data_IF_154798310808
#
_entry.id   IF_154798310808
#
_cell.length_a   1.000
_cell.length_b   1.000
_cell.length_c   1.000
_cell.angle_alpha   90.00
_cell.angle_beta   90.00
_cell.angle_gamma   90.00
#
_symmetry.space_group_name_H-M   'P 1'
#
loop_
_entity.id
_entity.type
_entity.pdbx_description
1 polymer ?
#
# COMPACT_ATOMS: atom_id res chain seq x y z
N UNK A 1 -3.63 -13.18 -63.07
CA UNK A 1 -3.88 -13.63 -61.49
C UNK A 1 -2.87 -13.79 -61.19
N UNK A 2 -1.96 -12.83 -60.34
CA UNK A 2 -0.47 -13.09 -59.82
C UNK A 2 -0.79 -12.85 -58.13
N UNK A 3 0.07 -13.81 -57.36
CA UNK A 3 0.82 -14.00 -56.13
C UNK A 3 -0.50 -14.94 -55.58
N UNK A 4 -0.04 -15.87 -54.26
CA UNK A 4 1.43 -15.94 -53.45
C UNK A 4 1.15 -17.41 -53.15
N UNK A 5 2.54 -18.06 -53.48
CA UNK A 5 3.12 -18.47 -53.10
C UNK A 5 3.19 -19.36 -51.22
N UNK A 6 2.16 -20.49 -51.18
CA UNK A 6 2.63 -21.75 -50.09
C UNK A 6 3.79 -22.15 -49.74
N UNK A 7 5.18 -21.14 -48.97
CA UNK A 7 6.36 -21.38 -48.79
C UNK A 7 6.11 -23.05 -48.26
N UNK A 8 6.64 -23.69 -49.14
CA UNK A 8 7.17 -25.37 -48.45
C UNK A 8 8.74 -25.38 -47.78
N UNK A 9 8.72 -25.39 -46.83
CA UNK A 9 9.96 -25.25 -46.13
C UNK A 9 10.70 -26.55 -46.28
N UNK A 10 12.03 -26.32 -47.58
CA UNK A 10 12.76 -27.23 -48.15
C UNK A 10 13.37 -27.76 -47.07
N UNK A 11 13.56 -29.51 -46.94
CA UNK A 11 14.38 -30.39 -46.46
C UNK A 11 15.86 -29.88 -45.96
N UNK A 12 16.50 -29.07 -46.76
CA UNK A 12 17.87 -28.32 -46.73
C UNK A 12 17.72 -26.96 -45.63
N UNK A 13 16.02 -26.45 -45.41
CA UNK A 13 16.03 -25.48 -44.67
C UNK A 13 15.51 -25.60 -43.26
N UNK A 14 14.44 -26.96 -43.07
CA UNK A 14 14.57 -27.78 -41.56
C UNK A 14 15.93 -28.12 -40.91
N UNK A 15 16.41 -28.45 -42.18
CA UNK A 15 18.29 -29.36 -41.65
C UNK A 15 18.83 -28.40 -40.48
N UNK A 16 18.58 -26.82 -41.44
CA UNK A 16 19.38 -25.71 -41.03
C UNK A 16 18.47 -25.16 -39.54
N UNK A 17 17.76 -25.27 -39.51
CA UNK A 17 16.79 -24.47 -38.34
C UNK A 17 17.20 -25.55 -36.88
N UNK A 18 16.88 -26.63 -37.62
CA UNK A 18 17.23 -28.13 -36.69
C UNK A 18 19.12 -28.04 -35.59
N UNK A 19 19.64 -27.22 -36.77
CA UNK A 19 21.11 -27.40 -36.56
C UNK A 19 21.24 -26.37 -35.41
N UNK A 20 20.81 -25.17 -35.89
CA UNK A 20 20.58 -23.76 -34.95
C UNK A 20 20.11 -23.86 -33.70
N UNK A 21 18.57 -24.76 -33.44
CA UNK A 21 18.17 -24.89 -32.21
C UNK A 21 19.00 -25.78 -31.05
N UNK A 22 19.66 -27.09 -31.72
CA UNK A 22 20.46 -27.47 -31.03
C UNK A 22 21.63 -26.69 -30.60
N UNK A 23 22.49 -25.87 -31.04
CA UNK A 23 23.18 -24.86 -30.55
C UNK A 23 23.38 -24.60 -29.73
N UNK A 24 21.68 -23.52 -30.12
CA UNK A 24 21.11 -22.14 -29.20
C UNK A 24 20.45 -23.05 -28.37
N UNK A 25 20.22 -24.78 -27.60
CA UNK A 25 20.06 -24.95 -26.54
C UNK A 25 21.41 -25.45 -25.37
N UNK A 26 22.67 -25.38 -26.39
CA UNK A 26 23.92 -25.87 -25.42
C UNK A 26 24.24 -24.42 -24.63
N UNK A 27 23.88 -23.26 -25.61
CA UNK A 27 24.52 -21.94 -25.02
C UNK A 27 23.53 -21.49 -24.59
N UNK A 28 21.94 -21.96 -24.20
CA UNK A 28 21.10 -21.22 -23.63
C UNK A 28 20.06 -22.09 -22.69
N UNK A 29 20.42 -23.43 -22.88
CA UNK A 29 19.62 -24.67 -21.91
C UNK A 29 18.60 -24.28 -22.87
N UNK A 30 17.52 -24.99 -21.64
CA UNK A 30 16.28 -24.61 -21.71
C UNK A 30 15.27 -23.91 -22.12
N UNK A 31 15.92 -21.98 -21.89
CA UNK A 31 15.79 -20.79 -21.72
C UNK A 31 14.41 -20.45 -22.77
N UNK A 32 14.43 -21.25 -23.85
CA UNK A 32 13.81 -20.49 -25.34
C UNK A 32 13.23 -21.61 -25.99
N UNK A 33 12.10 -21.23 -26.62
CA UNK A 33 11.29 -21.85 -27.88
C UNK A 33 11.05 -21.35 -29.30
N UNK A 34 11.74 -21.79 -30.17
CA UNK A 34 11.77 -21.98 -31.76
C UNK A 34 10.78 -22.27 -32.37
N UNK A 35 9.59 -22.61 -31.77
CA UNK A 35 8.60 -23.17 -32.77
C UNK A 35 7.91 -21.89 -33.96
N UNK A 36 8.29 -21.09 -33.53
CA UNK A 36 8.22 -19.84 -34.79
C UNK A 36 8.88 -19.55 -35.59
N UNK A 37 10.08 -19.98 -35.40
CA UNK A 37 11.20 -19.64 -36.12
C UNK A 37 11.10 -20.94 -37.42
N UNK A 38 10.61 -20.25 -38.66
CA UNK A 38 10.28 -20.55 -40.07
C UNK A 38 11.47 -20.10 -41.10
N UNK A 39 12.50 -19.58 -40.76
CA UNK A 39 13.35 -19.34 -41.62
C UNK A 39 14.73 -18.79 -41.23
N UNK A 40 15.68 -19.42 -41.46
CA UNK A 40 17.09 -18.79 -40.54
C UNK A 40 18.25 -18.21 -41.57
N UNK A 41 18.51 -17.27 -41.63
CA UNK A 41 19.67 -16.33 -42.02
C UNK A 41 20.42 -15.84 -41.22
N UNK A 42 21.32 -15.02 -41.28
CA UNK A 42 22.51 -14.50 -40.79
C UNK A 42 22.47 -12.68 -40.69
N UNK A 43 21.77 -12.58 -41.57
CA UNK A 43 21.35 -11.28 -42.09
C UNK A 43 20.53 -10.71 -41.78
N UNK A 44 19.22 -11.71 -41.07
CA UNK A 44 17.83 -11.62 -40.64
C UNK A 44 17.79 -11.93 -39.43
N UNK A 45 16.71 -11.25 -38.55
CA UNK A 45 16.03 -11.16 -37.20
C UNK A 45 15.09 -12.31 -36.99
N UNK A 46 14.87 -13.05 -36.41
CA UNK A 46 14.38 -14.51 -36.26
C UNK A 46 13.26 -14.27 -35.06
N UNK A 47 12.11 -14.80 -35.26
CA UNK A 47 11.43 -15.09 -34.04
C UNK A 47 11.84 -16.01 -32.59
N UNK A 48 12.28 -15.23 -31.38
CA UNK A 48 12.50 -16.26 -30.44
C UNK A 48 11.74 -16.08 -29.54
N UNK A 49 10.93 -17.03 -28.66
CA UNK A 49 9.96 -17.29 -27.58
C UNK A 49 10.79 -17.43 -26.35
N UNK A 50 11.49 -16.69 -25.49
CA UNK A 50 11.45 -16.57 -24.04
C UNK A 50 10.31 -17.47 -23.42
N UNK A 51 10.43 -18.14 -22.90
CA UNK A 51 9.54 -18.79 -21.63
C UNK A 51 9.30 -18.06 -20.44
N UNK A 52 9.74 -17.16 -20.07
CA UNK A 52 9.28 -16.11 -19.21
C UNK A 52 8.84 -15.14 -19.92
N UNK A 53 8.88 -14.55 -21.52
CA UNK A 53 8.99 -12.96 -21.46
C UNK A 53 8.61 -13.43 -22.73
N UNK A 54 7.86 -14.47 -23.50
CA UNK A 54 6.87 -14.39 -24.90
C UNK A 54 8.22 -13.94 -26.31
N UNK A 55 7.57 -13.46 -27.08
CA UNK A 55 8.49 -13.54 -28.14
C UNK A 55 9.04 -12.29 -28.39
N UNK A 56 10.76 -12.28 -28.93
CA UNK A 56 11.22 -11.42 -29.22
C UNK A 56 12.02 -11.61 -30.49
N UNK A 57 12.63 -10.57 -31.16
CA UNK A 57 13.45 -10.61 -32.44
C UNK A 57 15.03 -10.24 -32.25
N UNK A 58 15.60 -11.58 -32.92
CA UNK A 58 17.55 -10.99 -32.49
C UNK A 58 17.94 -11.65 -34.02
N UNK A 59 18.83 -11.62 -34.40
CA UNK A 59 19.54 -12.31 -35.20
C UNK A 59 20.23 -13.30 -34.82
N UNK A 60 20.47 -14.20 -35.59
CA UNK A 60 20.73 -15.64 -35.26
C UNK A 60 22.31 -15.61 -34.70
N UNK A 61 23.29 -14.76 -35.31
CA UNK A 61 24.71 -14.46 -34.98
C UNK A 61 24.57 -14.19 -33.72
N UNK A 62 23.96 -13.22 -33.23
CA UNK A 62 24.15 -12.50 -32.15
C UNK A 62 23.47 -13.38 -30.85
N UNK A 63 22.29 -14.26 -30.86
CA UNK A 63 22.19 -15.40 -29.79
C UNK A 63 22.86 -16.39 -29.89
N UNK A 64 23.60 -16.88 -30.88
CA UNK A 64 24.77 -17.99 -30.59
C UNK A 64 26.10 -17.58 -30.10
N UNK A 65 26.13 -16.16 -29.83
CA UNK A 65 27.64 -15.43 -28.84
C UNK A 65 26.90 -15.73 -27.60
N UNK A 66 25.49 -16.27 -26.94
CA UNK A 66 24.65 -15.64 -26.08
C UNK A 66 24.28 -14.78 -25.26
N UNK A 67 24.05 -13.59 -26.56
CA UNK A 67 23.05 -12.84 -26.25
C UNK A 67 21.40 -13.32 -26.20
N UNK A 68 20.99 -13.15 -24.90
CA UNK A 68 19.37 -13.97 -24.78
C UNK A 68 18.45 -12.70 -25.43
N UNK A 69 17.42 -12.78 -24.47
CA UNK A 69 16.23 -12.23 -24.70
C UNK A 69 16.49 -10.35 -23.51
N UNK A 70 16.41 -9.60 -23.97
CA UNK A 70 16.52 -8.14 -23.70
C UNK A 70 16.56 -8.17 -22.05
N UNK A 71 14.99 -9.07 -21.65
CA UNK A 71 14.21 -8.37 -20.36
C UNK A 71 15.02 -9.86 -20.06
N UNK A 72 15.36 -11.41 -20.09
CA UNK A 72 16.23 -11.29 -19.09
C UNK A 72 18.01 -11.02 -19.17
N UNK A 73 18.57 -10.36 -19.87
CA UNK A 73 19.78 -9.75 -20.06
C UNK A 73 19.78 -8.59 -18.86
N UNK A 74 18.88 -7.44 -18.97
CA UNK A 74 18.73 -6.65 -18.30
C UNK A 74 17.81 -5.87 -17.79
N UNK A 75 17.32 -5.38 -16.51
CA UNK A 75 16.57 -4.18 -15.88
C UNK A 75 15.23 -3.98 -16.43
N UNK A 76 14.75 -4.25 -17.86
CA UNK A 76 13.77 -3.69 -17.88
C UNK A 76 12.55 -4.52 -17.64
N UNK A 77 11.95 -3.62 -16.20
CA UNK A 77 10.34 -4.53 -15.79
C UNK A 77 9.61 -4.12 -16.88
N UNK A 78 9.03 -4.99 -17.54
CA UNK A 78 7.70 -5.06 -18.15
C UNK A 78 6.42 -4.70 -17.11
N UNK A 79 6.07 -4.07 -18.16
CA UNK A 79 4.34 -3.17 -17.15
C UNK A 79 3.83 -3.82 -16.47
N UNK A 80 3.89 -5.64 -16.71
CA UNK A 80 2.56 -6.42 -15.35
C UNK A 80 3.87 -6.34 -13.86
N UNK A 81 5.06 -6.38 -14.22
CA UNK A 81 5.98 -6.34 -13.17
C UNK A 81 6.09 -5.39 -12.62
N UNK A 82 5.89 -4.44 -13.18
CA UNK A 82 5.67 -2.72 -12.99
C UNK A 82 4.44 -2.33 -11.65
N UNK A 83 3.48 -3.22 -12.49
CA UNK A 83 2.01 -2.97 -11.86
C UNK A 83 2.21 -3.45 -10.50
N UNK A 84 2.49 -4.98 -10.72
CA UNK A 84 2.72 -5.78 -9.18
C UNK A 84 3.35 -5.24 -8.40
N UNK A 85 4.77 -4.14 -8.78
CA UNK A 85 5.31 -3.58 -7.58
C UNK A 85 4.67 -2.39 -6.99
N UNK A 86 3.73 -1.73 -7.66
CA UNK A 86 2.68 -0.46 -7.47
C UNK A 86 1.81 -1.28 -6.05
N UNK A 87 1.16 -2.24 -6.91
CA UNK A 87 0.32 -3.42 -5.60
C UNK A 87 0.74 -3.59 -4.55
N UNK A 88 1.92 -4.02 -4.48
CA UNK A 88 2.75 -4.18 -3.27
C UNK A 88 3.01 -2.77 -2.65
N UNK A 89 3.21 -1.90 -2.87
CA UNK A 89 3.54 -0.25 -2.50
C UNK A 89 1.98 0.35 -2.01
N UNK A 90 1.50 0.39 -2.87
CA UNK A 90 -0.07 1.10 -2.87
C UNK A 90 -1.19 -0.01 -2.70
N UNK A 91 -0.94 -0.87 -2.82
CA UNK A 91 -2.44 -1.76 -2.54
C UNK A 91 -3.39 -1.96 -3.87
N UNK A 92 -4.89 -2.43 -3.57
CA UNK A 92 -5.64 -1.69 -4.43
C UNK A 92 -5.58 -0.46 -4.06
N UNK A 93 -5.33 0.86 -3.88
CA UNK A 93 -5.44 2.20 -3.94
C UNK A 93 -5.61 2.91 -5.32
N UNK A 94 -5.10 2.09 -6.54
CA UNK A 94 -5.17 2.95 -8.54
C UNK A 94 -5.31 1.30 -9.08
N UNK A 95 -5.95 2.37 -9.98
CA UNK A 95 -6.21 0.97 -11.16
C UNK A 95 -5.32 1.96 -12.12
N UNK A 96 -4.77 0.77 -12.73
CA UNK A 96 -3.76 0.43 -13.78
C UNK A 96 -4.20 0.19 -15.11
N UNK A 97 -5.25 -0.07 -15.29
CA UNK A 97 -6.08 -0.69 -16.46
C UNK A 97 -5.58 -0.08 -17.95
N UNK A 98 -5.45 1.07 -17.62
CA UNK A 98 -4.84 2.14 -18.54
C UNK A 98 -3.32 2.52 -19.06
N UNK A 99 -2.60 1.84 -18.09
CA UNK A 99 -1.01 1.85 -18.45
C UNK A 99 -0.32 1.72 -19.33
N UNK A 100 0.48 2.29 -20.25
CA UNK A 100 1.08 1.95 -21.09
C UNK A 100 2.61 2.27 -20.52
N UNK A 101 3.43 0.95 -20.62
CA UNK A 101 4.60 1.31 -20.03
C UNK A 101 5.72 1.78 -20.99
N UNK A 102 6.87 2.26 -20.94
CA UNK A 102 7.66 2.53 -22.02
C UNK A 102 9.24 2.80 -20.94
N UNK A 103 9.44 3.72 -19.94
CA UNK A 103 10.50 3.55 -19.20
C UNK A 103 9.89 3.67 -17.85
N UNK A 104 11.23 3.73 -16.61
CA UNK A 104 10.58 4.67 -15.26
C UNK A 104 10.51 6.05 -15.89
N UNK A 105 11.08 6.56 -16.37
CA UNK A 105 10.83 8.30 -16.75
C UNK A 105 9.57 8.49 -17.33
N UNK A 106 9.19 8.05 -18.24
CA UNK A 106 8.24 8.44 -18.67
C UNK A 106 6.65 8.36 -18.81
N UNK A 107 6.00 9.38 -18.20
CA UNK A 107 4.87 9.78 -17.51
C UNK A 107 3.67 8.14 -18.21
N UNK A 108 3.19 7.79 -16.90
CA UNK A 108 1.80 7.16 -17.03
C UNK A 108 0.61 7.10 -16.80
N UNK A 109 -0.74 7.04 -17.33
CA UNK A 109 -1.63 7.74 -16.64
C UNK A 109 -2.37 5.87 -15.32
N UNK A 110 -2.31 7.02 -14.69
CA UNK A 110 -3.42 6.35 -13.10
C UNK A 110 -4.40 6.57 -13.25
N UNK A 111 -5.20 5.93 -12.41
CA UNK A 111 -6.47 6.21 -12.37
C UNK A 111 -6.66 6.10 -11.29
N UNK A 112 -7.02 7.08 -10.15
CA UNK A 112 -7.30 7.56 -8.30
C UNK A 112 -8.70 6.83 -8.61
N UNK A 113 -9.54 6.13 -8.30
CA UNK A 113 -10.90 5.47 -7.52
C UNK A 113 -11.84 6.61 -6.78
N UNK A 114 -11.80 7.75 -6.40
CA UNK A 114 -11.51 8.67 -6.01
C UNK A 114 -11.70 10.29 -7.01
N UNK A 115 -10.74 10.66 -7.41
CA UNK A 115 -10.15 11.82 -8.10
C UNK A 115 -10.12 11.67 -9.81
N UNK A 116 -10.29 10.32 -10.50
CA UNK A 116 -10.18 10.14 -11.85
C UNK A 116 -8.60 10.03 -12.52
N UNK A 117 -8.27 10.36 -13.70
CA UNK A 117 -7.19 9.72 -13.96
C UNK A 117 -5.94 11.32 -13.61
N UNK A 118 -4.94 10.71 -13.79
CA UNK A 118 -3.58 11.44 -13.42
C UNK A 118 -2.24 10.86 -14.05
N UNK A 119 -1.51 11.99 -13.74
CA UNK A 119 -0.09 11.19 -14.98
C UNK A 119 0.93 11.16 -13.89
N UNK A 120 1.92 10.17 -13.85
CA UNK A 120 2.93 10.25 -12.75
C UNK A 120 4.04 9.36 -13.71
N UNK A 121 5.50 9.42 -13.51
CA UNK A 121 6.66 8.79 -13.72
C UNK A 121 6.59 7.25 -13.03
N UNK A 122 6.78 6.50 -13.00
CA UNK A 122 6.87 4.87 -12.44
C UNK A 122 7.70 4.79 -11.47
N UNK A 123 9.01 5.56 -11.35
CA UNK A 123 9.50 6.19 -10.23
C UNK A 123 8.72 7.11 -9.31
N UNK A 124 8.55 8.03 -10.00
CA UNK A 124 8.07 8.64 -8.54
C UNK A 124 6.45 8.43 -8.12
N UNK A 125 5.53 7.31 -8.54
CA UNK A 125 4.76 6.57 -8.15
C UNK A 125 5.16 5.79 -7.34
N UNK A 126 6.06 5.15 -7.28
CA UNK A 126 6.31 3.83 -6.62
C UNK A 126 6.87 4.22 -5.36
N UNK A 127 7.90 5.66 -5.55
CA UNK A 127 8.16 6.14 -4.22
C UNK A 127 7.13 6.84 -3.43
N UNK A 128 6.51 7.77 -4.08
CA UNK A 128 5.09 8.59 -3.51
C UNK A 128 3.88 8.79 -3.81
N UNK A 129 3.48 7.64 -4.86
CA UNK A 129 2.15 7.63 -5.04
C UNK A 129 1.10 9.03 -5.10
N UNK A 130 0.25 9.06 -5.30
CA UNK A 130 -0.77 10.17 -5.03
C UNK A 130 -1.17 10.52 -6.09
N UNK A 131 -2.52 11.33 -6.18
CA UNK A 131 -2.60 12.08 -7.21
C UNK A 131 -2.59 13.38 -6.30
N UNK A 132 -2.48 14.52 -7.77
CA UNK A 132 -2.35 16.06 -6.83
C UNK A 132 -4.16 16.14 -5.06
N UNK A 133 -4.78 15.94 -5.38
CA UNK A 133 -5.95 16.12 -4.27
C UNK A 133 -5.49 14.79 -3.20
N UNK A 134 -5.22 13.39 -3.26
CA UNK A 134 -4.95 12.92 -2.26
C UNK A 134 -3.60 13.13 -1.57
N UNK A 135 -2.10 14.10 -2.34
CA UNK A 135 -1.40 14.25 -1.28
C UNK A 135 -1.65 15.82 -0.89
N UNK A 136 -2.42 16.41 -0.94
CA UNK A 136 -3.07 17.76 -0.61
C UNK A 136 -2.72 19.22 -1.15
N UNK A 137 -2.25 18.72 -2.57
CA UNK A 137 -2.08 19.87 -3.65
C UNK A 137 -3.66 19.60 -4.42
N UNK A 138 -4.72 19.61 -3.69
CA UNK A 138 -6.34 19.69 -4.44
C UNK A 138 -6.04 21.45 -4.66
N UNK A 139 -7.05 21.78 -5.22
CA UNK A 139 -7.97 23.40 -4.94
C UNK A 139 -8.05 24.02 -3.74
N UNK A 140 -7.66 24.77 -3.89
CA UNK A 140 -7.77 25.82 -2.54
C UNK A 140 -9.36 25.57 -2.41
N UNK A 141 -10.14 25.27 -1.43
CA UNK A 141 -11.44 25.07 -0.95
C UNK A 141 -12.02 23.91 -1.31
N UNK A 142 -11.64 23.32 -2.33
CA UNK A 142 -12.28 22.07 -2.58
C UNK A 142 -12.30 20.87 -1.61
N UNK A 143 -11.70 20.63 -0.64
CA UNK A 143 -11.41 19.91 0.24
C UNK A 143 -12.73 20.48 1.14
N UNK A 144 -12.69 21.88 1.51
CA UNK A 144 -13.82 22.64 2.29
C UNK A 144 -15.18 22.08 1.83
N UNK A 145 -15.20 22.75 0.86
CA UNK A 145 -16.74 22.45 -0.23
C UNK A 145 -16.91 20.99 -0.41
N UNK A 146 -16.46 20.50 -0.47
CA UNK A 146 -17.24 18.62 -0.26
C UNK A 146 -17.55 18.41 1.36
N UNK A 147 -17.08 18.84 2.44
CA UNK A 147 -17.41 19.10 3.92
C UNK A 147 -19.11 19.47 3.73
N UNK A 148 -19.02 20.72 3.19
CA UNK A 148 -20.46 21.52 3.44
C UNK A 148 -21.31 20.76 2.65
N UNK A 149 -20.90 20.52 1.40
CA UNK A 149 -21.86 19.41 0.74
C UNK A 149 -22.33 18.12 1.03
N UNK A 150 -21.40 17.30 2.19
CA UNK A 150 -21.70 16.31 2.75
C UNK A 150 -22.29 16.30 4.49
N UNK A 151 -22.63 17.02 4.39
CA UNK A 151 -22.41 17.58 6.13
C UNK A 151 -24.05 16.76 6.25
N UNK A 152 -24.75 16.72 5.84
CA UNK A 152 -26.26 16.05 5.87
C UNK A 152 -26.13 14.92 5.73
N UNK A 153 -24.79 14.10 5.37
CA UNK A 153 -24.97 12.31 5.46
C UNK A 153 -25.43 11.88 6.60
N UNK A 154 -26.67 10.51 6.25
CA UNK A 154 -26.88 10.39 7.50
C UNK A 154 -26.91 8.61 7.61
N UNK A 155 -26.50 8.24 6.80
CA UNK A 155 -25.79 6.60 6.03
C UNK A 155 -24.89 6.06 7.49
N UNK A 156 -25.34 4.65 7.50
CA UNK A 156 -24.70 3.97 8.47
C UNK A 156 -23.03 3.89 8.74
N UNK A 157 -22.93 3.70 6.88
CA UNK A 157 -21.69 3.47 6.29
C UNK A 157 -20.82 4.61 6.74
N UNK A 158 -19.42 3.96 7.01
CA UNK A 158 -18.32 4.99 6.81
C UNK A 158 -18.18 6.27 5.75
N UNK A 159 -18.48 7.52 5.89
CA UNK A 159 -17.91 8.49 4.55
C UNK A 159 -16.38 8.58 4.90
N UNK A 160 -15.72 7.95 3.58
CA UNK A 160 -14.54 8.49 3.77
C UNK A 160 -14.01 9.35 3.02
N UNK A 161 -13.04 10.08 4.39
CA UNK A 161 -12.69 11.58 3.01
C UNK A 161 -11.59 11.08 2.25
N UNK A 162 -11.90 11.69 0.97
CA UNK A 162 -11.20 11.69 -0.30
C UNK A 162 -9.46 12.27 -0.33
N UNK A 163 -9.87 13.14 0.37
CA UNK A 163 -8.40 13.80 -0.11
C UNK A 163 -7.30 12.99 1.21
N UNK A 164 -6.31 14.18 1.23
CA UNK A 164 -4.88 14.00 2.05
C UNK A 164 -5.29 13.99 3.81
N UNK A 165 -4.53 13.02 4.18
CA UNK A 165 -4.37 12.23 5.53
C UNK A 165 -3.39 12.71 6.36
N UNK A 166 -3.44 12.52 7.24
CA UNK A 166 -1.81 13.29 8.30
C UNK A 166 -1.81 11.83 8.83
N UNK A 167 -0.52 11.06 9.05
CA UNK A 167 0.50 10.22 9.17
C UNK A 167 -0.84 9.12 10.35
N UNK A 168 -1.05 10.22 11.22
CA UNK A 168 -2.45 9.07 12.03
C UNK A 168 -3.69 8.81 11.47
N UNK A 169 -4.02 8.40 10.29
CA UNK A 169 -5.16 8.56 9.49
C UNK A 169 -6.39 9.15 9.08
N UNK A 170 -6.18 10.25 9.86
CA UNK A 170 -7.57 10.76 9.79
C UNK A 170 -7.37 12.39 8.73
N UNK A 171 -8.83 12.48 8.38
CA UNK A 171 -8.94 13.72 6.90
C UNK A 171 -8.12 14.81 7.74
N UNK A 172 -7.23 15.40 6.93
CA UNK A 172 -6.45 16.97 6.90
C UNK A 172 -7.39 17.72 5.72
N UNK A 173 -7.82 19.12 6.29
CA UNK A 173 -7.88 19.79 5.35
C UNK A 173 -7.62 21.25 6.09
N UNK A 174 -7.77 22.04 5.15
CA UNK A 174 -7.78 23.78 5.76
C UNK A 174 -8.53 24.36 5.92
N UNK A 175 -9.20 24.84 7.10
CA UNK A 175 -9.78 25.85 7.92
C UNK A 175 -9.78 26.81 8.58
N UNK A 176 -10.41 28.57 7.92
CA UNK A 176 -10.07 29.66 8.68
C UNK A 176 -8.15 29.62 8.79
N UNK A 177 -7.61 29.52 7.83
CA UNK A 177 -6.30 29.53 7.75
C UNK A 177 -5.35 28.64 8.09
N UNK A 178 -5.74 27.42 8.94
CA UNK A 178 -5.13 27.05 9.72
C UNK A 178 -5.48 25.38 9.11
N UNK A 179 -4.52 24.34 9.51
CA UNK A 179 -4.77 23.03 8.42
C UNK A 179 -5.32 22.04 10.36
N UNK A 180 -6.26 21.73 10.02
CA UNK A 180 -7.41 20.85 10.93
C UNK A 180 -8.22 19.46 10.51
N UNK A 181 -8.32 18.91 11.76
CA UNK A 181 -8.86 17.45 11.60
C UNK A 181 -10.02 17.66 10.30
N UNK A 182 -10.38 17.20 9.33
CA UNK A 182 -11.75 17.04 8.86
C UNK A 182 -12.81 16.70 9.40
N UNK A 183 -12.74 15.31 9.78
CA UNK A 183 -13.74 15.03 10.88
C UNK A 183 -14.35 16.25 12.41
N UNK A 184 -13.60 16.59 12.45
CA UNK A 184 -13.68 17.84 13.43
C UNK A 184 -14.07 19.02 12.78
N UNK A 185 -13.95 19.33 11.41
CA UNK A 185 -14.54 20.22 11.02
C UNK A 185 -16.03 19.97 10.26
N UNK A 186 -16.29 19.15 9.93
CA UNK A 186 -17.33 18.75 9.87
C UNK A 186 -18.50 18.13 10.98
N UNK A 187 -18.09 17.93 11.71
CA UNK A 187 -18.57 18.09 13.25
C UNK A 187 -19.19 19.12 13.50
N UNK A 188 -18.51 20.11 13.35
CA UNK A 188 -18.45 22.25 13.39
C UNK A 188 -19.79 22.52 12.40
N UNK A 189 -20.07 21.64 11.10
CA UNK A 189 -20.98 21.90 10.25
C UNK A 189 -22.33 21.07 9.83
N UNK A 190 -22.13 20.18 10.58
CA UNK A 190 -23.37 18.98 10.97
C UNK A 190 -23.83 19.55 12.74
N UNK A 191 -22.85 19.30 13.54
CA UNK A 191 -23.34 19.84 15.31
C UNK A 191 -23.35 21.17 15.49
N UNK A 192 -22.75 21.92 14.86
CA UNK A 192 -21.99 23.05 15.38
C UNK A 192 -21.01 23.23 16.19
N UNK A 193 -20.72 24.25 16.58
CA UNK A 193 -19.53 24.28 17.76
C UNK A 193 -19.47 24.31 18.51
N UNK A 194 -18.39 23.24 19.09
CA UNK A 194 -18.46 23.06 20.75
C UNK A 194 -18.32 23.94 21.76
N UNK A 195 -19.40 23.23 22.40
CA UNK A 195 -20.22 24.65 23.78
C UNK A 195 -18.94 24.56 24.74
N UNK A 196 -17.84 24.34 24.89
CA UNK A 196 -16.64 24.86 25.09
C UNK A 196 -15.02 24.32 24.79
N UNK A 197 -14.17 24.87 25.21
CA UNK A 197 -12.88 25.00 24.12
C UNK A 197 -11.92 23.46 24.82
N UNK A 198 -11.68 22.81 24.10
CA UNK A 198 -11.22 21.62 24.16
C UNK A 198 -11.81 19.93 24.60
N UNK A 199 -13.34 20.56 23.59
CA UNK A 199 -13.89 19.15 23.13
C UNK A 199 -13.11 18.33 21.87
N UNK A 200 -13.29 17.15 21.56
CA UNK A 200 -13.06 16.53 20.27
C UNK A 200 -14.60 16.22 19.96
N UNK A 201 -13.92 15.54 18.60
CA UNK A 201 -14.75 14.78 17.85
C UNK A 201 -14.43 13.55 18.16
N UNK A 202 -15.22 13.03 18.83
CA UNK A 202 -15.12 11.55 18.56
C UNK A 202 -15.85 11.02 17.99
N UNK A 203 -15.46 9.73 17.77
CA UNK A 203 -16.01 8.39 16.44
C UNK A 203 -17.01 7.45 16.76
N UNK A 204 -18.08 7.18 16.84
CA UNK A 204 -19.13 6.16 17.84
C UNK A 204 -18.57 5.08 16.79
N UNK A 205 -17.86 5.20 15.42
CA UNK A 205 -17.88 3.96 14.48
C UNK A 205 -16.18 3.55 14.85
N UNK A 206 -15.73 3.99 15.85
CA UNK A 206 -14.06 3.78 15.65
C UNK A 206 -13.05 3.89 14.74
N UNK A 207 -13.60 4.23 13.26
CA UNK A 207 -13.09 4.02 12.12
C UNK A 207 -12.66 5.80 11.50
N UNK A 208 -12.39 6.33 12.54
CA UNK A 208 -11.73 7.79 12.25
C UNK A 208 -10.32 7.40 12.03
N UNK A 209 -9.32 6.45 12.36
CA UNK A 209 -8.04 6.72 11.83
C UNK A 209 -7.86 5.73 10.55
N UNK A 210 -9.11 5.25 9.70
CA UNK A 210 -9.52 5.37 8.03
C UNK A 210 -9.98 6.28 7.72
N UNK A 211 -9.82 7.79 8.13
CA UNK A 211 -10.82 8.85 7.25
C UNK A 211 -11.99 9.11 7.81
N UNK A 212 -12.55 8.46 8.36
CA UNK A 212 -13.93 8.71 8.59
C UNK A 212 -14.50 9.99 8.50
N UNK A 213 -15.50 10.45 7.92
CA UNK A 213 -15.84 11.95 8.32
C UNK A 213 -17.48 11.86 7.85
N UNK A 214 -18.26 10.91 8.38
CA UNK A 214 -19.40 10.91 8.66
C UNK A 214 -20.05 11.77 9.92
N UNK A 215 -21.14 12.56 9.29
CA UNK A 215 -21.45 13.65 10.34
C UNK A 215 -22.45 12.53 11.35
N UNK A 216 -23.12 11.28 11.20
CA UNK A 216 -24.22 10.59 11.74
C UNK A 216 -22.77 10.20 12.96
N UNK A 217 -21.83 9.71 12.69
CA UNK A 217 -20.61 9.11 13.54
C UNK A 217 -19.93 9.92 14.14
N UNK A 218 -20.07 11.46 14.44
CA UNK A 218 -19.27 12.35 14.92
C UNK A 218 -20.22 12.91 16.08
N UNK A 219 -19.53 12.66 17.08
CA UNK A 219 -20.09 14.14 18.00
C UNK A 219 -19.13 14.74 18.92
N UNK A 220 -19.85 15.65 19.67
CA UNK A 220 -18.75 16.05 20.35
C UNK A 220 -18.82 15.58 21.93
N UNK A 221 -17.54 15.48 22.13
CA UNK A 221 -17.00 14.61 23.59
C UNK A 221 -15.77 14.82 24.30
N UNK A 222 -15.45 14.66 25.27
CA UNK A 222 -14.71 15.03 26.42
C UNK A 222 -13.48 13.96 25.72
N UNK A 223 -12.20 14.42 26.24
CA UNK A 223 -11.11 13.40 25.87
C UNK A 223 -11.20 12.34 26.71
N UNK A 224 -11.66 12.18 27.93
CA UNK A 224 -11.83 11.73 28.55
C UNK A 224 -13.09 10.45 28.12
N UNK A 225 -13.71 11.04 27.54
CA UNK A 225 -14.72 10.19 26.99
C UNK A 225 -14.70 9.68 25.49
N UNK A 226 -13.86 10.59 25.20
CA UNK A 226 -12.73 9.52 23.79
C UNK A 226 -12.23 8.19 23.81
N UNK A 227 -11.56 8.48 25.00
CA UNK A 227 -10.90 7.20 25.63
C UNK A 227 -11.32 6.01 26.05
N UNK A 228 -12.50 6.31 26.32
CA UNK A 228 -13.65 4.84 26.62
C UNK A 228 -13.36 4.38 25.17
N UNK A 229 -14.45 5.49 24.54
CA UNK A 229 -14.86 5.05 22.99
C UNK A 229 -13.05 4.05 22.41
N UNK A 230 -12.18 4.63 22.99
CA UNK A 230 -10.70 3.83 22.51
C UNK A 230 -11.00 2.27 23.07
N UNK A 231 -11.20 2.01 24.38
CA UNK A 231 -11.45 0.89 25.19
C UNK A 231 -12.64 -0.36 24.44
N UNK A 232 -13.98 0.88 24.27
CA UNK A 232 -15.17 0.54 23.66
C UNK A 232 -15.03 -0.52 22.23
N UNK A 233 -14.15 -0.14 21.34
CA UNK A 233 -13.70 -0.16 20.31
C UNK A 233 -12.83 -0.88 20.27
N UNK A 234 -11.91 -1.28 21.31
CA UNK A 234 -10.87 -2.54 21.17
C UNK A 234 -9.24 -1.73 20.21
N UNK A 235 -9.02 -0.27 20.43
CA UNK A 235 -8.12 0.00 19.51
C UNK A 235 -7.09 0.53 20.56
N UNK A 236 -7.76 0.85 21.64
CA UNK A 236 -6.43 0.47 23.10
C UNK A 236 -5.53 -0.07 22.39
N UNK A 237 -4.54 0.60 22.73
CA UNK A 237 -3.05 -0.06 22.95
C UNK A 237 -2.00 -0.37 24.43
N UNK A 238 -3.11 0.05 25.27
CA UNK A 238 -2.61 -0.18 26.62
C UNK A 238 -2.44 -1.80 26.98
N UNK A 239 -1.66 -1.84 28.09
CA UNK A 239 -0.98 -2.94 28.56
C UNK A 239 0.05 -3.96 27.44
N UNK A 240 -0.19 -4.97 27.37
CA UNK A 240 0.98 -5.78 26.52
C UNK A 240 0.98 -5.31 24.93
N UNK A 241 -0.46 -4.85 24.39
CA UNK A 241 -0.70 -4.42 23.31
C UNK A 241 0.44 -3.10 23.09
N UNK A 242 0.93 -2.93 23.80
CA UNK A 242 2.14 -1.99 23.88
C UNK A 242 3.29 -2.73 23.30
N UNK A 243 3.94 -2.78 21.65
CA UNK A 243 5.13 -2.83 21.50
C UNK A 243 6.50 -2.75 22.59
N UNK A 244 6.24 -1.67 23.70
CA UNK A 244 7.25 -1.22 24.51
C UNK A 244 6.85 -2.30 26.17
N UNK A 245 5.63 -2.86 25.97
CA UNK A 245 5.25 -3.74 27.15
C UNK A 245 6.58 -4.78 27.97
N UNK A 246 6.90 -4.58 29.09
CA UNK A 246 7.44 -5.89 29.49
C UNK A 246 6.58 -6.80 29.78
N UNK A 247 5.73 -6.71 30.29
CA UNK A 247 4.51 -7.49 31.28
C UNK A 247 3.38 -7.70 30.84
N UNK A 248 3.09 -9.14 30.32
CA UNK A 248 1.40 -9.25 30.21
C UNK A 248 0.42 -8.98 30.92
N UNK A 249 -0.58 -9.47 30.70
CA UNK A 249 -1.83 -9.42 31.42
C UNK A 249 -1.64 -10.00 32.67
N UNK A 250 -1.50 -11.12 33.08
CA UNK A 250 -1.42 -12.53 33.28
C UNK A 250 -0.32 -12.20 34.27
N UNK A 251 1.20 -11.43 33.59
CA UNK A 251 1.88 -10.98 35.06
C UNK A 251 1.86 -10.32 35.58
N UNK A 252 1.05 -9.22 35.48
CA UNK A 252 0.48 -8.23 36.46
C UNK A 252 -0.35 -8.76 37.63
N UNK A 253 -1.35 -9.76 36.81
CA UNK A 253 -2.34 -9.94 37.73
C UNK A 253 -1.34 -11.12 39.25
N UNK A 254 -0.55 -11.93 38.63
CA UNK A 254 0.59 -12.39 39.27
C UNK A 254 1.13 -11.62 40.57
N UNK A 255 1.73 -10.78 39.99
CA UNK A 255 2.64 -9.68 40.72
C UNK A 255 1.53 -9.30 42.11
N UNK A 256 0.29 -8.88 41.27
CA UNK A 256 -0.67 -8.40 42.68
C UNK A 256 -0.94 -8.96 43.43
N UNK A 257 -1.13 -10.38 43.16
CA UNK A 257 -1.30 -11.50 44.21
C UNK A 257 -0.19 -12.26 44.85
N UNK A 258 0.92 -11.77 44.51
CA UNK A 258 2.16 -12.31 45.29
C UNK A 258 3.10 -11.10 45.90
N UNK A 259 2.22 -9.74 45.81
CA UNK A 259 2.95 -9.11 46.33
C UNK A 259 2.96 -8.94 47.73
N UNK A 260 2.06 -9.71 48.47
CA UNK A 260 2.11 -9.54 50.27
C UNK A 260 3.14 -10.25 51.13
N UNK A 261 3.68 -11.58 49.59
CA UNK A 261 4.33 -12.88 49.84
C UNK A 261 6.20 -12.95 49.91
N UNK A 262 6.14 -12.33 48.23
CA UNK A 262 7.14 -12.05 47.78
C UNK A 262 7.93 -10.45 47.94
N UNK A 263 9.02 -11.07 48.33
CA UNK A 263 10.10 -9.41 47.98
C UNK A 263 9.78 -8.76 46.55
N UNK A 264 9.84 -7.56 46.47
CA UNK A 264 10.15 -6.64 45.43
C UNK A 264 10.79 -7.67 44.21
N UNK A 265 12.18 -7.49 45.48
CA UNK A 265 13.70 -7.57 44.08
C UNK A 265 13.38 -8.93 43.64
N UNK A 266 12.80 -10.08 44.52
CA UNK A 266 12.20 -11.27 43.22
C UNK A 266 11.56 -11.52 43.00
N UNK A 267 10.10 -10.76 42.46
CA UNK A 267 9.54 -10.58 42.02
C UNK A 267 9.74 -9.67 40.53
N UNK A 268 11.03 -8.80 40.83
CA UNK A 268 11.49 -7.63 40.03
C UNK A 268 12.38 -8.73 38.99
N UNK A 269 13.05 -9.46 39.78
CA UNK A 269 14.11 -10.93 39.10
C UNK A 269 13.15 -11.58 38.04
N UNK A 270 11.98 -12.26 38.69
CA UNK A 270 10.67 -12.99 38.06
C UNK A 270 10.27 -12.78 36.74
N UNK A 271 10.06 -10.96 36.68
CA UNK A 271 9.56 -11.13 35.64
C UNK A 271 10.51 -9.67 34.25
N UNK A 272 12.04 -10.12 34.76
CA UNK A 272 13.05 -9.24 34.13
C UNK A 272 12.66 -8.00 34.33
N UNK A 273 11.87 -7.18 34.96
CA UNK A 273 11.70 -6.09 34.92
C UNK A 273 12.38 -4.97 36.71
N UNK A 274 12.52 -3.91 36.94
CA UNK A 274 12.99 -2.98 37.55
C UNK A 274 12.09 -3.38 38.71
N UNK A 275 12.62 -2.72 40.00
CA UNK A 275 11.84 -2.94 41.63
C UNK A 275 11.02 -2.13 41.05
N UNK A 276 10.89 -0.88 40.84
CA UNK A 276 9.94 0.56 40.56
C UNK A 276 8.84 -0.55 39.67
N UNK A 277 9.08 -0.56 38.61
CA UNK A 277 7.98 -1.57 38.09
C UNK A 277 7.02 -2.08 38.66
N UNK A 278 7.16 -2.74 39.34
CA UNK A 278 6.47 -4.17 40.59
C UNK A 278 5.53 -3.04 41.14
N UNK A 279 6.71 -1.95 41.79
CA UNK A 279 5.81 -1.03 42.86
C UNK A 279 4.65 -0.25 42.51
N UNK A 280 5.07 0.30 41.06
CA UNK A 280 3.95 1.05 40.43
C UNK A 280 2.71 0.00 40.17
N UNK A 281 3.26 -1.35 39.48
CA UNK A 281 1.88 -2.25 39.34
C UNK A 281 1.48 -2.36 40.41
N UNK A 282 1.66 -2.03 41.36
CA UNK A 282 1.24 -2.97 42.99
C UNK A 282 0.00 -1.59 43.71
N UNK A 283 1.08 -0.15 43.17
CA UNK A 283 0.28 0.83 43.88
C UNK A 283 -0.96 1.24 42.64
N UNK A 284 -1.19 0.87 41.70
CA UNK A 284 -1.94 1.31 40.44
C UNK A 284 -1.55 2.43 40.15
N UNK A 285 -0.72 2.10 40.15
CA UNK A 285 0.02 3.59 39.42
C UNK A 285 0.70 3.39 37.28
N UNK A 286 0.47 1.92 37.33
CA UNK A 286 0.54 1.29 36.53
C UNK A 286 -0.03 0.50 35.99
N UNK A 287 -0.61 0.02 35.02
CA UNK A 287 -1.94 -0.55 34.67
C UNK A 287 -3.13 -0.84 35.75
N UNK A 288 -3.65 0.17 36.03
CA UNK A 288 -4.32 0.86 37.05
C UNK A 288 -5.81 0.60 36.61
N UNK A 289 -6.03 0.56 35.00
CA UNK A 289 -6.96 -0.20 34.18
C UNK A 289 -7.72 -1.60 34.50
N UNK A 290 -6.52 -2.43 34.72
CA UNK A 290 -6.79 -3.87 35.33
C UNK A 290 -7.49 -4.04 36.84
N UNK A 291 -8.18 -4.59 36.93
CA UNK A 291 -8.61 -5.14 38.37
C UNK A 291 -7.92 -6.19 39.00
#
# INVERSE_FOLDING_TARGET
MTDCNSKVITEAMQSRIKSFVKKAKIIHGGRYDYSLTTFIDSKYKVNIICKKHGVFEQTIYRHLQGRGCSRCSGNIKFQDEMIADFRRVHGDKYDYSQVVYVNAKTKIKIICPLHGEFWQTPDNHKKYGGCYECVGMSKIGVPLRWLEENKYCNSDECLIWPFSLFPDGYGQVRYKGRSQNASRVMCIFSHGKPIYQGLEAAHSCGKGHLGCVNPKHLRWDTPKGNCLDKLEHGTDTRGEKNWNAKLTVDAVREIRRAYSDATKESLAEKFGVHVTTIRDVFKGRSWAWLE
#
